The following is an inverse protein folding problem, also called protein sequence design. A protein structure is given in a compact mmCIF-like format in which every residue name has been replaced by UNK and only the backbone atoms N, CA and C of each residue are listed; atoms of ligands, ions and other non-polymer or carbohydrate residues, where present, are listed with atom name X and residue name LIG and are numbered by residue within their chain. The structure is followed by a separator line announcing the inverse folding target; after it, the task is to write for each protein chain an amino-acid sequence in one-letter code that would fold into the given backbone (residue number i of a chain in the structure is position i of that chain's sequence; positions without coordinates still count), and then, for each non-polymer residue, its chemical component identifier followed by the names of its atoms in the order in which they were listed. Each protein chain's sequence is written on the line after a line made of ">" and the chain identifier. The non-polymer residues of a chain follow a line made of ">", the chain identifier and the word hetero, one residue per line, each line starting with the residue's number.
data_IF_598698051772
#
_entry.id   IF_598698051772
#
_cell.length_a   1.000
_cell.length_b   1.000
_cell.length_c   1.000
_cell.angle_alpha   90.00
_cell.angle_beta   90.00
_cell.angle_gamma   90.00
#
_symmetry.space_group_name_H-M   'P 1'
#
loop_
_entity.id
_entity.type
_entity.pdbx_description
1 polymer ?
#
# COMPACT_ATOMS: atom_id res chain seq x y z
N UNK A 1 0.03 7.87 -17.57
CA UNK A 1 1.46 7.68 -17.06
C UNK A 1 1.23 6.60 -16.04
N UNK A 2 2.68 5.79 -15.45
CA UNK A 2 2.55 4.97 -14.38
C UNK A 2 2.73 5.73 -13.29
N UNK A 3 2.03 5.64 -11.92
CA UNK A 3 2.24 6.88 -10.97
C UNK A 3 3.55 5.47 -9.75
N UNK A 4 4.31 6.38 -9.38
CA UNK A 4 5.00 5.73 -8.04
C UNK A 4 4.75 6.78 -6.65
N UNK A 5 4.19 5.93 -5.68
CA UNK A 5 4.59 6.23 -4.53
C UNK A 5 5.22 5.87 -3.31
N UNK A 6 6.60 6.82 -2.51
CA UNK A 6 7.51 5.90 -2.02
C UNK A 6 7.24 6.81 -0.21
N UNK A 7 7.48 5.86 0.56
CA UNK A 7 6.92 6.53 2.19
C UNK A 7 7.94 6.17 2.69
N UNK A 8 8.64 6.59 4.07
CA UNK A 8 9.33 6.84 4.41
C UNK A 8 9.75 5.37 5.36
N UNK A 9 8.74 4.86 5.41
CA UNK A 9 9.08 2.71 5.89
C UNK A 9 9.36 2.37 5.05
N UNK A 10 10.25 2.47 4.24
CA UNK A 10 10.91 2.07 2.52
C UNK A 10 10.05 1.29 1.92
N UNK A 11 8.97 1.84 2.34
CA UNK A 11 7.68 1.21 1.01
C UNK A 11 7.22 1.94 -0.14
N UNK A 12 7.72 0.88 -1.56
CA UNK A 12 7.25 1.63 -2.78
C UNK A 12 6.15 1.06 -3.50
N UNK A 13 5.47 1.82 -3.92
CA UNK A 13 4.41 1.22 -4.84
C UNK A 13 4.00 1.76 -6.03
N UNK A 14 4.11 0.56 -6.68
CA UNK A 14 4.36 1.23 -8.41
C UNK A 14 2.94 0.80 -9.12
N UNK A 15 1.84 1.95 -9.50
CA UNK A 15 0.64 1.50 -10.69
C UNK A 15 1.35 0.88 -11.67
N UNK A 16 0.56 -0.44 -11.79
CA UNK A 16 0.84 -0.99 -13.59
C UNK A 16 -0.19 -0.92 -14.37
N UNK A 17 -0.01 -1.00 -15.55
CA UNK A 17 -1.90 -1.18 -15.99
C UNK A 17 -2.41 -2.58 -16.01
N UNK A 18 -3.53 -3.14 -15.98
CA UNK A 18 -4.10 -3.93 -15.83
C UNK A 18 -5.59 -4.28 -16.35
N UNK A 19 -6.71 -5.43 -16.24
CA UNK A 19 -7.79 -5.26 -17.23
C UNK A 19 -8.45 -4.31 -17.07
N UNK A 20 -8.87 -3.88 -18.65
CA UNK A 20 -9.40 -2.99 -18.53
C UNK A 20 -9.36 -1.64 -18.28
N UNK A 21 -9.97 -0.79 -18.22
CA UNK A 21 -9.37 0.54 -17.04
C UNK A 21 -8.83 0.50 -15.98
N UNK A 22 -8.70 -0.68 -15.51
CA UNK A 22 -8.10 -0.93 -13.67
C UNK A 22 -6.64 -1.03 -14.00
N UNK A 23 -6.08 -0.56 -12.67
CA UNK A 23 -4.52 -0.47 -12.57
C UNK A 23 -4.18 -1.73 -11.66
N UNK A 24 -2.87 -2.55 -11.61
CA UNK A 24 -2.77 -3.05 -10.55
C UNK A 24 -1.90 -2.00 -9.41
N UNK A 25 -1.79 -2.29 -8.21
CA UNK A 25 -0.78 -1.84 -7.40
C UNK A 25 0.36 -2.70 -6.82
N UNK A 26 1.73 -2.92 -7.14
CA UNK A 26 2.41 -3.76 -6.28
C UNK A 26 3.43 -3.46 -5.68
N UNK A 27 3.37 -3.21 -4.14
CA UNK A 27 4.21 -3.39 -3.04
C UNK A 27 5.18 -3.89 -3.07
N UNK A 28 6.47 -3.19 -2.93
CA UNK A 28 7.60 -3.62 -2.53
C UNK A 28 8.19 -2.92 -1.18
N UNK A 29 9.12 -3.50 -0.61
CA UNK A 29 9.49 -3.36 0.80
C UNK A 29 11.15 -2.87 0.27
N UNK A 30 12.41 -2.20 0.31
CA UNK A 30 13.60 -2.50 -0.10
C UNK A 30 13.86 -3.13 -1.37
N UNK A 31 13.30 -3.15 -2.80
CA UNK A 31 13.11 -3.67 -3.58
C UNK A 31 12.71 -5.08 -3.58
N UNK A 32 12.21 -5.53 -2.48
CA UNK A 32 11.90 -6.82 -2.37
C UNK A 32 10.11 -6.68 -2.79
N UNK A 33 9.80 -7.61 -3.41
CA UNK A 33 7.74 -7.50 -3.81
C UNK A 33 7.37 -8.12 -2.16
N UNK A 34 6.19 -7.46 -1.81
CA UNK A 34 5.56 -7.83 -1.17
C UNK A 34 4.27 -8.50 -1.50
N UNK A 35 3.78 -7.79 -2.27
CA UNK A 35 2.56 -8.11 -3.24
C UNK A 35 1.84 -7.13 -3.80
N UNK A 36 0.74 -7.49 -4.21
CA UNK A 36 0.00 -6.51 -5.05
C UNK A 36 -1.39 -6.56 -4.90
N UNK A 37 -2.51 -5.68 -4.89
CA UNK A 37 -3.39 -5.22 -4.63
C UNK A 37 -4.59 -5.03 -6.00
N UNK A 38 -5.96 -5.05 -5.56
CA UNK A 38 -6.39 -4.90 -7.47
C UNK A 38 -7.62 -4.45 -7.07
N UNK A 39 -7.57 -3.11 -7.30
CA UNK A 39 -9.60 -2.69 -7.31
C UNK A 39 -9.90 -3.35 -8.07
N UNK A 40 -11.50 -3.56 -7.71
CA UNK A 40 -12.29 -4.59 -8.31
C UNK A 40 -13.66 -3.26 -9.46
N UNK A 41 -13.06 -2.14 -8.85
CA UNK A 41 -14.34 -1.24 -10.21
C UNK A 41 -13.34 0.37 -9.80
N UNK A 42 -13.44 1.26 -10.70
CA UNK A 42 -12.68 2.13 -11.09
C UNK A 42 -12.94 3.52 -9.77
N UNK A 43 -14.07 3.19 -9.02
CA UNK A 43 -13.97 4.31 -8.26
C UNK A 43 -13.32 4.19 -6.90
N UNK A 44 -13.05 2.44 -6.57
CA UNK A 44 -12.24 2.14 -5.85
C UNK A 44 -10.52 2.39 -6.14
N UNK A 45 -10.61 1.87 -7.21
CA UNK A 45 -9.08 2.54 -8.12
C UNK A 45 -8.78 4.45 -7.43
N UNK A 46 -9.88 4.96 -7.88
CA UNK A 46 -9.97 6.06 -7.80
C UNK A 46 -9.72 6.54 -5.91
N UNK A 47 -10.36 6.08 -5.25
CA UNK A 47 -9.75 5.89 -3.84
C UNK A 47 -8.65 5.65 -3.48
N UNK A 48 -8.21 4.52 -3.88
CA UNK A 48 -6.91 4.19 -3.55
C UNK A 48 -5.65 5.03 -3.96
N UNK A 49 -5.97 5.80 -4.87
CA UNK A 49 -5.21 6.63 -5.41
C UNK A 49 -5.50 7.88 -4.34
N UNK A 50 -6.21 8.07 -4.08
CA UNK A 50 -6.26 9.57 -3.65
C UNK A 50 -5.89 9.59 -1.77
N UNK A 51 -5.91 8.20 -1.63
CA UNK A 51 -5.38 7.69 -0.21
C UNK A 51 -3.98 7.53 -0.31
N UNK A 52 -3.20 7.21 -1.42
CA UNK A 52 -1.92 7.40 -1.58
C UNK A 52 -1.66 8.49 -2.18
N UNK A 53 -2.23 9.25 -2.82
CA UNK A 53 -1.45 10.61 -3.13
C UNK A 53 -1.43 11.45 -1.40
N UNK A 54 -2.66 11.19 -0.38
CA UNK A 54 -2.35 11.90 0.61
C UNK A 54 -1.17 11.08 1.55
N UNK A 55 -0.32 10.00 1.23
CA UNK A 55 0.49 9.21 1.83
C UNK A 55 0.03 8.12 2.50
N UNK A 56 -0.97 7.81 2.72
CA UNK A 56 -1.82 6.72 3.54
C UNK A 56 -0.88 5.13 2.77
N UNK A 57 -0.27 4.78 3.66
CA UNK A 57 0.41 3.28 3.13
C UNK A 57 -0.15 2.10 3.27
N UNK A 58 -0.49 1.32 2.58
CA UNK A 58 -1.35 0.46 2.29
C UNK A 58 -0.95 -1.24 3.64
N UNK A 59 0.57 -0.82 3.47
CA UNK A 59 1.09 -1.94 4.58
C UNK A 59 1.06 -1.81 6.22
N UNK A 60 1.69 -0.46 6.31
CA UNK A 60 1.33 0.14 7.79
C UNK A 60 0.11 0.07 8.10
N UNK A 61 -1.08 0.40 7.16
CA UNK A 61 -2.64 0.41 7.51
C UNK A 61 -3.05 -0.74 7.25
N UNK A 62 -2.59 -1.80 6.91
CA UNK A 62 -3.20 -3.15 6.82
C UNK A 62 -4.17 -3.24 6.06
N UNK A 63 -4.11 -2.90 5.07
CA UNK A 63 -5.36 -2.50 3.54
C UNK A 63 -5.49 -4.36 3.11
N UNK A 64 -4.53 -5.17 3.17
CA UNK A 64 -4.42 -6.15 2.81
C UNK A 64 -4.12 -7.10 4.08
N UNK A 65 -4.59 -8.27 4.70
CA UNK A 65 -4.21 -8.96 5.89
C UNK A 65 -3.06 -9.71 5.55
N UNK A 66 -2.79 -9.67 4.01
CA UNK A 66 -1.14 -10.87 3.85
C UNK A 66 0.02 -9.84 3.94
N UNK A 67 0.03 -8.67 4.07
CA UNK A 67 0.50 -7.27 3.91
C UNK A 67 0.68 -6.35 5.27
N UNK A 68 -0.34 -6.94 6.72
CA UNK A 68 -0.04 -6.55 7.83
C UNK A 68 0.51 -6.34 8.81
N UNK A 69 1.38 -7.78 8.99
CA UNK A 69 2.48 -7.93 9.47
C UNK A 69 4.24 -7.94 8.69
N UNK A 70 4.08 -7.26 7.54
CA UNK A 70 5.37 -6.83 6.88
C UNK A 70 5.90 -5.71 6.65
N UNK A 71 4.99 -4.80 7.93
CA UNK A 71 5.53 -3.16 7.81
C UNK A 71 6.77 -3.18 9.28
N UNK A 72 7.59 -3.65 8.75
CA UNK A 72 9.61 -3.39 9.83
C UNK A 72 8.93 -2.26 10.61
N UNK A 73 8.53 -0.85 10.30
CA UNK A 73 8.63 0.26 11.32
C UNK A 73 7.40 -0.48 12.41
N UNK A 74 6.67 -1.18 12.07
CA UNK A 74 5.88 -1.75 13.31
C UNK A 74 6.55 -2.40 13.99
N UNK A 75 7.75 -3.38 13.50
CA UNK A 75 7.82 -4.14 14.73
C UNK A 75 8.97 -3.66 15.66
N UNK A 76 9.66 -2.57 14.81
CA UNK A 76 11.20 -1.64 16.10
C UNK A 76 10.74 -0.54 16.86
N UNK A 77 9.42 0.10 16.94
CA UNK A 77 9.29 1.11 17.51
C UNK A 77 7.83 0.82 18.26
N UNK A 78 7.78 0.77 19.82
CA UNK A 78 6.47 1.03 20.41
C UNK A 78 4.97 1.17 19.36
N UNK A 79 4.61 0.99 19.10
CA UNK A 79 2.92 1.21 18.85
C UNK A 79 2.01 1.53 19.45
N UNK A 80 1.97 3.49 19.80
CA UNK A 80 1.12 3.38 20.88
C UNK A 80 -0.99 3.07 20.32
N UNK A 81 -0.38 2.85 18.91
CA UNK A 81 -1.96 2.83 18.49
C UNK A 81 -2.82 1.50 18.56
N UNK A 82 -1.81 0.30 19.25
CA UNK A 82 -2.09 -1.48 19.50
C UNK A 82 -2.58 -1.59 20.96
N UNK A 83 -2.90 -0.48 21.74
CA UNK A 83 -3.58 -0.57 22.87
C UNK A 83 -4.90 0.42 22.92
N UNK A 84 -5.75 -0.23 23.20
CA UNK A 84 -7.07 0.49 23.27
C UNK A 84 -7.70 0.75 21.73
N UNK A 85 -9.09 0.22 21.22
CA UNK A 85 -10.27 -0.33 21.87
C UNK A 85 -10.68 -1.74 21.13
#
# INVERSE_FOLDING_TARGET
>A
MMREWKHDCNITIKEEPYINNLSRFTVYQNDSLLGSFYPLHIDEMAFLIEELDKGACPVCEGWEEKMKDKCEWRKGDNNPFLETW
#
